data_IF_071987396427
#
_entry.id   IF_071987396427
#
_cell.length_a   1.000
_cell.length_b   1.000
_cell.length_c   1.000
_cell.angle_alpha   90.00
_cell.angle_beta   90.00
_cell.angle_gamma   90.00
#
_symmetry.space_group_name_H-M   'P 1'
#
loop_
_entity.id
_entity.type
_entity.pdbx_description
1 polymer ?
#
# COMPACT_ATOMS: atom_id res chain seq x y z
N UNK A 1 -12.81 0.54 -11.58
CA UNK A 1 -12.28 2.30 -11.47
C UNK A 1 -11.48 2.22 -10.36
N UNK A 2 -10.78 3.28 -10.36
CA UNK A 2 -9.47 3.40 -9.12
C UNK A 2 -10.21 4.22 -8.34
N UNK A 3 -11.29 4.72 -8.37
CA UNK A 3 -11.93 5.50 -7.75
C UNK A 3 -13.42 5.72 -6.64
N UNK A 4 -13.67 4.23 -7.59
CA UNK A 4 -15.08 3.82 -7.14
C UNK A 4 -15.12 2.15 -6.83
N UNK A 5 -15.39 1.87 -5.82
CA UNK A 5 -15.47 0.20 -5.10
C UNK A 5 -14.27 -0.56 -5.36
N UNK A 6 -13.47 0.23 -5.37
CA UNK A 6 -11.90 -0.01 -5.27
C UNK A 6 -11.32 -0.30 -3.50
N UNK A 7 -11.14 -1.99 -3.73
CA UNK A 7 -10.17 -2.10 -2.03
C UNK A 7 -9.37 -1.99 -2.03
N UNK A 8 -8.47 -2.11 -0.87
CA UNK A 8 -7.02 -1.35 -0.70
C UNK A 8 -5.68 -2.22 -1.24
N UNK A 9 -6.23 -3.13 -1.32
CA UNK A 9 -5.68 -4.36 -2.61
C UNK A 9 -5.76 -4.24 -3.99
N UNK A 10 -7.22 -3.86 -4.30
CA UNK A 10 -6.83 -3.83 -5.67
C UNK A 10 -6.37 -2.35 -6.04
N UNK A 11 -6.69 -1.41 -5.30
CA UNK A 11 -5.80 0.13 -5.42
C UNK A 11 -4.57 -0.48 -5.91
N UNK A 12 -3.99 -1.11 -4.80
CA UNK A 12 -2.20 -1.48 -5.01
C UNK A 12 -1.81 -2.04 -6.05
N UNK A 13 -2.16 -3.26 -6.37
CA UNK A 13 -2.46 -4.16 -7.21
C UNK A 13 -2.41 -3.33 -8.47
N UNK A 14 -3.50 -2.25 -8.99
CA UNK A 14 -3.61 -1.85 -10.01
C UNK A 14 -2.09 -0.76 -10.61
N UNK A 15 -2.29 0.09 -9.31
CA UNK A 15 -1.10 0.85 -9.28
C UNK A 15 0.27 0.01 -9.56
N UNK A 16 0.52 -1.12 -9.08
CA UNK A 16 1.70 -1.53 -9.30
C UNK A 16 1.95 -2.67 -10.76
N UNK A 17 0.88 -2.56 -10.93
CA UNK A 17 0.61 -3.21 -12.29
C UNK A 17 0.88 -2.69 -14.05
N UNK A 18 0.44 -1.03 -13.63
CA UNK A 18 1.02 0.19 -14.31
C UNK A 18 2.12 0.05 -14.27
N UNK A 19 3.40 -0.28 -13.40
CA UNK A 19 4.88 -0.45 -14.06
C UNK A 19 5.14 -1.66 -14.12
N UNK A 20 4.26 -2.61 -14.81
CA UNK A 20 4.89 -3.99 -14.42
C UNK A 20 5.13 -4.75 -13.30
N UNK A 21 4.29 -4.62 -12.27
CA UNK A 21 4.85 -5.55 -11.77
C UNK A 21 3.13 -6.23 -10.76
N UNK A 22 3.38 -7.39 -10.59
CA UNK A 22 2.08 -8.09 -10.54
C UNK A 22 1.92 -8.44 -8.75
N UNK A 23 0.86 -8.06 -8.70
CA UNK A 23 0.93 -8.23 -6.90
C UNK A 23 -0.11 -9.21 -6.88
N UNK A 24 -0.42 -9.56 -5.98
CA UNK A 24 -1.69 -10.83 -5.49
C UNK A 24 -2.93 -9.73 -5.35
N UNK A 25 -4.45 -10.09 -5.60
CA UNK A 25 -5.64 -8.98 -4.98
C UNK A 25 -5.90 -9.77 -3.83
N UNK A 26 -5.35 -9.17 -2.72
CA UNK A 26 -5.03 -9.68 -1.39
C UNK A 26 -4.08 -9.04 -0.53
N UNK A 27 -5.00 -8.67 0.54
CA UNK A 27 -4.18 -7.33 1.37
C UNK A 27 -3.37 -8.25 2.30
N UNK A 28 -3.38 -9.61 2.93
CA UNK A 28 -2.67 -10.56 3.36
C UNK A 28 -1.63 -11.48 2.59
N UNK A 29 -1.49 -11.55 1.23
CA UNK A 29 -1.12 -11.89 0.40
C UNK A 29 0.18 -10.87 -0.24
N UNK A 30 -0.20 -9.63 -0.60
CA UNK A 30 0.74 -8.44 -0.39
C UNK A 30 1.74 -8.45 0.77
N UNK A 31 1.30 -8.69 1.53
CA UNK A 31 2.21 -8.70 3.40
C UNK A 31 3.57 -9.39 3.21
N UNK A 32 3.28 -10.21 2.35
CA UNK A 32 4.55 -11.22 2.11
C UNK A 32 5.07 -11.06 0.51
N UNK A 33 4.90 -10.20 -0.59
CA UNK A 33 5.06 -9.65 -1.43
C UNK A 33 6.67 -9.23 -1.36
N UNK A 34 7.46 -9.34 -2.45
CA UNK A 34 8.96 -8.51 -2.13
C UNK A 34 9.53 -8.74 -1.56
N UNK A 35 10.63 -7.53 -0.71
CA UNK A 35 11.53 -7.70 0.39
C UNK A 35 10.73 -7.46 1.25
N UNK A 36 11.30 -7.71 2.74
CA UNK A 36 10.88 -7.11 3.78
C UNK A 36 12.25 -5.76 3.95
N UNK A 37 11.66 -4.83 4.29
CA UNK A 37 11.99 -3.32 4.89
C UNK A 37 11.84 -2.96 6.07
N UNK A 38 12.70 -2.77 6.85
CA UNK A 38 12.46 -1.92 8.31
C UNK A 38 11.53 -1.11 7.94
N UNK A 39 10.88 -0.72 8.91
CA UNK A 39 10.72 1.41 9.31
C UNK A 39 11.29 2.05 9.08
N UNK A 40 12.20 2.31 9.91
CA UNK A 40 13.63 3.20 9.12
C UNK A 40 14.14 3.47 7.89
N UNK A 41 13.70 2.35 7.39
CA UNK A 41 14.81 1.88 5.88
C UNK A 41 13.47 2.43 4.55
N UNK A 42 12.37 2.69 5.30
CA UNK A 42 11.05 2.83 4.04
C UNK A 42 11.54 3.74 3.14
N UNK A 43 11.11 3.83 1.96
CA UNK A 43 11.49 4.80 0.83
C UNK A 43 9.42 5.01 0.02
N UNK A 44 9.71 5.71 -0.53
CA UNK A 44 8.38 5.96 -1.71
C UNK A 44 8.48 4.77 -2.64
N UNK A 45 7.40 4.15 -2.99
CA UNK A 45 6.94 3.07 -3.67
C UNK A 45 7.10 2.05 -2.64
N UNK A 46 7.09 1.77 -1.68
CA UNK A 46 7.05 0.77 -0.75
C UNK A 46 5.27 0.54 0.07
N UNK A 47 5.50 -0.39 0.08
CA UNK A 47 4.27 -1.10 0.64
C UNK A 47 4.31 -1.06 2.03
N UNK A 48 2.96 -0.26 2.72
CA UNK A 48 2.84 -0.23 4.23
C UNK A 48 1.57 -1.19 4.70
N UNK A 49 1.97 -2.43 5.08
CA UNK A 49 0.78 -3.08 5.41
C UNK A 49 0.40 -3.51 6.92
N UNK A 50 -1.15 -3.57 6.81
CA UNK A 50 -1.39 -3.60 8.05
C UNK A 50 -2.63 -4.57 8.24
N UNK A 51 -3.01 -4.74 9.00
CA UNK A 51 -3.99 -5.87 9.43
C UNK A 51 -5.79 -5.67 8.50
N UNK A 52 -5.79 -6.19 7.46
CA UNK A 52 -6.84 -6.01 6.51
C UNK A 52 -6.86 -4.94 5.73
N UNK A 53 -5.37 -4.07 5.56
CA UNK A 53 -5.20 -2.86 4.59
C UNK A 53 -3.84 -2.81 4.52
N UNK A 54 -3.78 -2.05 3.37
CA UNK A 54 -2.41 -1.74 2.46
C UNK A 54 -2.39 -0.25 1.85
N UNK A 55 -1.27 0.13 2.03
CA UNK A 55 -1.08 1.92 2.04
C UNK A 55 -0.12 1.73 0.87
N UNK A 56 0.62 2.77 0.31
CA UNK A 56 1.65 2.88 -0.36
C UNK A 56 1.84 4.38 -0.08
N UNK A 57 3.63 3.86 0.63
CA UNK A 57 4.35 5.36 1.24
C UNK A 57 5.16 6.47 0.21
N UNK A 58 4.70 7.38 0.31
CA UNK A 58 5.40 8.21 -0.71
C UNK A 58 5.95 9.21 -0.01
N UNK A 59 6.69 9.07 0.81
CA UNK A 59 7.54 9.97 1.61
C UNK A 59 7.22 11.35 3.00
N UNK A 60 7.91 11.25 3.59
CA UNK A 60 7.41 12.23 4.66
C UNK A 60 7.01 11.64 5.31
N UNK A 61 6.45 10.39 5.77
CA UNK A 61 5.67 9.78 6.65
C UNK A 61 4.09 9.38 6.20
N UNK A 62 3.72 9.95 5.04
CA UNK A 62 2.56 10.12 4.07
C UNK A 62 2.71 8.77 3.47
N UNK A 63 0.98 8.46 3.42
CA UNK A 63 1.09 7.53 2.24
C UNK A 63 -0.16 7.99 1.93
N UNK A 64 -0.25 6.73 0.45
CA UNK A 64 -1.63 7.14 -0.60
C UNK A 64 -2.49 5.42 -0.28
N UNK A 65 -3.87 5.59 -0.33
CA UNK A 65 -4.61 4.26 0.14
C UNK A 65 -6.12 4.76 -0.15
N UNK A 66 -6.29 3.45 -0.65
CA UNK A 66 -8.04 3.39 -0.92
C UNK A 66 -8.57 2.96 0.76
N UNK A 67 -8.95 3.95 0.84
CA UNK A 67 -9.35 4.07 2.26
C UNK A 67 -10.68 4.07 2.69
N UNK A 68 -11.97 4.23 1.86
CA UNK A 68 -12.97 3.61 1.86
C UNK A 68 -13.57 3.28 0.43
N UNK A 69 -14.76 2.54 0.53
CA UNK A 69 -16.04 2.73 -0.98
C UNK A 69 -16.41 4.70 -1.05
N UNK A 70 -16.83 5.07 0.57
CA UNK A 70 -17.29 6.02 0.49
C UNK A 70 -16.23 7.34 0.06
N UNK A 71 -15.19 7.34 0.74
CA UNK A 71 -14.12 8.43 0.41
C UNK A 71 -13.14 8.02 -0.28
N UNK A 72 -13.17 7.11 -1.02
CA UNK A 72 -12.14 6.76 -2.32
C UNK A 72 -10.79 6.68 -1.60
N UNK A 73 -10.20 6.90 -2.88
CA UNK A 73 -8.39 7.11 -2.69
C UNK A 73 -7.82 8.52 -1.80
N UNK A 74 -7.37 8.31 -0.55
CA UNK A 74 -6.72 9.42 -0.27
C UNK A 74 -5.16 9.25 0.49
N UNK A 75 -4.63 10.66 0.17
CA UNK A 75 -3.40 10.61 0.97
C UNK A 75 -3.59 11.51 2.76
N UNK A 76 -3.05 10.46 3.38
CA UNK A 76 -2.80 10.20 4.79
C UNK A 76 -1.32 10.84 5.15
N UNK A 77 -1.45 11.96 6.07
CA UNK A 77 -0.44 12.33 6.37
C UNK A 77 0.26 11.88 7.96
N UNK A 78 0.18 10.41 7.79
CA UNK A 78 0.71 9.70 9.11
C UNK A 78 0.83 8.18 8.27
N UNK A 79 1.84 8.05 8.01
CA UNK A 79 1.62 6.06 7.92
C UNK A 79 1.64 5.25 8.94
N UNK A 80 1.85 5.43 10.25
CA UNK A 80 1.40 4.71 11.61
C UNK A 80 0.50 4.94 12.18
N UNK A 81 -1.01 5.27 11.21
CA UNK A 81 -1.85 5.72 12.13
C UNK A 81 -2.53 4.59 12.69
N UNK A 82 -1.97 3.61 11.97
CA UNK A 82 -2.39 2.33 12.42
C UNK A 82 -1.75 1.50 12.94
N UNK A 83 -1.74 0.04 13.13
CA UNK A 83 -0.44 -0.96 13.73
C UNK A 83 -0.34 -1.10 12.36
N UNK A 84 1.38 -0.72 12.25
CA UNK A 84 2.34 -1.48 10.80
C UNK A 84 2.25 -3.03 11.20
N UNK A 85 1.86 -3.71 10.19
CA UNK A 85 2.51 -5.04 10.11
C UNK A 85 4.14 -5.47 9.75
N UNK A 86 4.10 -4.86 8.50
CA UNK A 86 5.35 -4.71 7.59
C UNK A 86 5.39 -3.95 6.62
N UNK A 87 6.63 -3.70 5.98
CA UNK A 87 7.03 -2.70 5.15
C UNK A 87 7.59 -3.75 3.86
N UNK A 88 6.64 -3.79 2.38
CA UNK A 88 7.72 -4.51 1.34
C UNK A 88 8.10 -3.93 0.59
N UNK A 89 9.19 -4.07 -0.08
CA UNK A 89 9.38 -3.12 -1.39
C UNK A 89 9.42 -4.47 -2.81
N UNK A 90 8.08 -3.63 -3.61
CA UNK A 90 7.90 -4.22 -4.68
C UNK A 90 9.13 -3.79 -5.95
N UNK A 91 9.22 -2.57 -5.80
CA UNK A 91 9.86 -1.63 -7.00
C UNK A 91 11.58 -1.65 -6.34
N UNK A 92 12.10 -2.89 -7.67
CA UNK A 92 13.90 -2.83 -7.12
C UNK A 92 14.63 -1.49 -7.61
#
# INVERSE_FOLDING_TARGET
SLTSGVDCSGFTMKIYEHFGYSLPHSSTAQRYSGTAVSWANKQPGDLICYSGHIAIYIGNGKIVHASSRKTGIKISPKANYRKVLSVRRIVK
#
